data_IF_201301204431
#
_entry.id   IF_201301204431
#
_cell.length_a   1.000
_cell.length_b   1.000
_cell.length_c   1.000
_cell.angle_alpha   90.00
_cell.angle_beta   90.00
_cell.angle_gamma   90.00
#
_symmetry.space_group_name_H-M   'P 1'
#
loop_
_entity.id
_entity.type
_entity.pdbx_description
1 polymer ?
#
# COMPACT_ATOMS: atom_id res chain seq x y z
N UNK A 1 -15.47 -21.57 -1.63
CA UNK A 1 -14.93 -20.12 -1.95
C UNK A 1 -13.73 -19.55 -1.44
N UNK A 2 -12.71 -20.39 -1.21
CA UNK A 2 -11.56 -19.28 -0.33
C UNK A 2 -11.33 -18.13 -0.13
N UNK A 3 -11.72 -17.13 0.56
CA UNK A 3 -11.46 -15.37 -0.17
C UNK A 3 -9.83 -15.84 -0.07
N UNK A 4 -9.51 -15.08 -1.02
CA UNK A 4 -7.88 -14.89 -0.94
C UNK A 4 -7.91 -13.83 -0.22
N UNK A 5 -6.90 -14.50 0.62
CA UNK A 5 -6.61 -13.62 1.84
C UNK A 5 -5.91 -12.27 1.90
N UNK A 6 -5.81 -12.13 0.94
CA UNK A 6 -4.81 -10.89 0.19
C UNK A 6 -6.12 -9.91 0.16
N UNK A 7 -7.14 -10.19 -0.26
CA UNK A 7 -8.27 -9.42 -0.33
C UNK A 7 -9.49 -8.49 1.38
N UNK A 8 -9.26 -7.48 1.22
CA UNK A 8 -10.62 -6.62 1.85
C UNK A 8 -11.23 -5.69 1.42
N UNK A 9 -12.17 -5.73 2.02
CA UNK A 9 -13.22 -4.47 1.46
C UNK A 9 -13.22 -3.59 2.91
N UNK A 10 -12.67 -2.26 1.87
CA UNK A 10 -12.50 -1.22 2.68
C UNK A 10 -13.58 0.34 1.95
N UNK A 11 -14.41 1.01 2.63
CA UNK A 11 -15.04 1.85 2.27
C UNK A 11 -16.52 1.39 0.93
N UNK A 12 -16.47 0.33 0.74
CA UNK A 12 -17.50 -0.43 -0.29
C UNK A 12 -16.41 -0.89 -1.24
N UNK A 13 -15.12 -0.33 -1.94
CA UNK A 13 -14.09 -0.84 -2.42
C UNK A 13 -13.74 -2.19 -2.15
N UNK A 14 -13.22 -3.02 -3.36
CA UNK A 14 -12.08 -4.24 -2.75
C UNK A 14 -10.43 -3.81 -2.87
N UNK A 15 -9.97 -4.14 -2.09
CA UNK A 15 -8.67 -3.69 -2.32
C UNK A 15 -7.70 -4.89 -1.89
N UNK A 16 -6.76 -4.95 -2.71
CA UNK A 16 -5.73 -6.14 -2.54
C UNK A 16 -4.22 -5.83 -2.12
N UNK A 17 -3.87 -6.93 -1.35
CA UNK A 17 -2.31 -6.80 -0.86
C UNK A 17 -1.57 -6.99 -1.72
N UNK A 18 -0.07 -6.20 -1.55
CA UNK A 18 0.72 -6.07 -2.86
C UNK A 18 1.79 -6.01 -2.24
N UNK A 19 1.94 -6.16 -1.04
CA UNK A 19 3.49 -6.86 -0.36
C UNK A 19 3.55 -5.81 0.93
N UNK A 20 4.13 -6.22 1.59
CA UNK A 20 4.74 -6.17 3.50
C UNK A 20 6.16 -5.15 2.91
N UNK A 21 6.04 -4.15 3.34
CA UNK A 21 7.28 -3.24 3.76
C UNK A 21 7.78 -2.14 4.85
N UNK A 22 8.70 -1.53 5.09
CA UNK A 22 9.54 -0.98 5.74
C UNK A 22 8.21 0.79 5.70
N UNK A 23 7.75 1.37 6.56
CA UNK A 23 7.06 2.33 6.13
C UNK A 23 7.52 3.20 5.12
N UNK A 24 8.68 3.71 5.35
CA UNK A 24 9.02 4.48 4.15
C UNK A 24 9.33 4.43 3.09
N UNK A 25 9.64 2.86 2.72
CA UNK A 25 9.79 2.50 1.88
C UNK A 25 8.38 2.06 1.25
N UNK A 26 7.35 2.07 2.10
CA UNK A 26 5.73 2.01 1.44
C UNK A 26 5.78 3.04 1.36
N UNK A 27 5.57 4.06 1.68
CA UNK A 27 5.56 5.37 1.86
C UNK A 27 6.01 5.76 0.19
N UNK A 28 7.26 5.73 -0.15
CA UNK A 28 7.80 5.44 -1.23
C UNK A 28 7.49 5.47 -2.29
N UNK A 29 6.75 3.82 -2.14
CA UNK A 29 5.70 3.27 -3.01
C UNK A 29 4.34 3.86 -3.46
N UNK A 30 3.66 4.22 -2.65
CA UNK A 30 2.48 4.96 -2.65
C UNK A 30 2.83 6.06 -3.41
N UNK A 31 4.22 7.00 -3.13
CA UNK A 31 4.24 8.00 -4.08
C UNK A 31 4.44 7.90 -6.05
N UNK A 32 5.19 6.74 -5.90
CA UNK A 32 5.69 5.60 -7.12
C UNK A 32 3.93 5.75 -8.23
N UNK A 33 3.00 5.08 -6.99
CA UNK A 33 1.78 4.51 -7.91
C UNK A 33 0.97 5.54 -8.21
N UNK A 34 1.43 6.61 -7.15
CA UNK A 34 -0.07 7.96 -6.96
C UNK A 34 0.31 9.11 -8.59
N UNK A 35 1.56 8.70 -8.75
CA UNK A 35 2.12 9.32 -10.64
C UNK A 35 1.54 8.79 -11.17
N UNK A 36 0.98 7.17 -11.37
CA UNK A 36 0.24 6.82 -12.46
C UNK A 36 -0.94 6.44 -11.89
N UNK A 37 -1.17 7.28 -11.20
CA UNK A 37 -2.90 7.48 -10.50
C UNK A 37 -3.41 6.35 -10.18
N UNK A 38 -2.99 5.73 -9.15
CA UNK A 38 -3.24 4.41 -8.71
C UNK A 38 -3.20 4.61 -7.30
N UNK A 39 -4.49 4.27 -6.75
CA UNK A 39 -5.04 4.37 -5.41
C UNK A 39 -4.74 3.32 -4.56
N UNK A 40 -3.67 3.93 -3.65
CA UNK A 40 -3.04 2.64 -2.59
C UNK A 40 -3.46 3.56 -0.89
N UNK A 41 -3.47 1.79 -0.40
CA UNK A 41 -3.73 2.44 1.12
C UNK A 41 -2.34 1.49 1.75
N UNK A 42 -2.44 2.31 2.87
CA UNK A 42 -1.28 1.31 4.15
C UNK A 42 -1.98 0.66 5.21
N UNK A 43 -1.71 -0.84 5.92
CA UNK A 43 -2.42 -1.12 6.52
C UNK A 43 -1.07 -1.39 7.80
N UNK A 44 -1.30 -0.33 8.31
CA UNK A 44 -0.58 -0.60 10.40
C UNK A 44 -1.08 -1.96 10.85
N UNK A 45 -0.51 -2.17 12.38
CA UNK A 45 -1.47 -2.99 13.35
C UNK A 45 -2.64 -2.30 13.86
N UNK A 46 -2.50 -0.73 13.98
CA UNK A 46 -3.40 0.02 14.61
C UNK A 46 -4.52 0.16 13.70
N UNK A 47 -4.10 0.90 12.40
CA UNK A 47 -5.18 1.44 11.23
C UNK A 47 -4.38 1.88 9.83
N UNK A 48 -5.86 1.97 8.76
CA UNK A 48 -5.75 1.78 7.48
C UNK A 48 -5.12 3.27 7.33
N UNK A 49 -4.22 3.82 6.55
CA UNK A 49 -3.68 4.90 6.25
C UNK A 49 -4.36 4.98 5.08
N UNK A 50 -5.12 6.00 4.67
CA UNK A 50 -5.61 6.74 3.11
C UNK A 50 -4.66 7.71 2.69
N UNK A 51 -4.17 8.31 3.68
CA UNK A 51 -3.45 9.62 3.88
C UNK A 51 -2.03 9.51 4.69
N UNK A 52 -0.62 10.08 4.12
CA UNK A 52 0.44 10.00 4.09
C UNK A 52 0.32 11.15 5.44
N UNK A 53 0.52 10.17 7.05
CA UNK A 53 0.49 11.04 8.18
C UNK A 53 2.09 11.93 8.52
N UNK A 54 2.15 12.49 7.97
CA UNK A 54 3.86 13.43 7.43
C UNK A 54 3.81 13.51 9.19
N UNK A 55 3.15 13.79 10.02
CA UNK A 55 3.86 14.37 11.23
C UNK A 55 3.99 13.07 11.87
N UNK A 56 3.33 11.90 11.35
CA UNK A 56 4.20 10.73 12.29
C UNK A 56 5.15 10.13 11.98
N UNK A 57 5.57 10.37 10.79
CA UNK A 57 6.78 10.12 9.71
C UNK A 57 8.08 10.99 10.72
N UNK A 58 7.39 12.13 10.89
CA UNK A 58 8.82 12.80 10.94
C UNK A 58 8.83 13.03 12.31
N UNK A 59 7.93 12.47 13.52
CA UNK A 59 8.09 12.41 15.07
C UNK A 59 8.38 10.63 15.42
N UNK A 60 8.57 9.75 14.50
CA UNK A 60 9.04 8.71 14.36
C UNK A 60 8.04 7.92 15.01
N UNK A 61 6.42 8.00 14.88
CA UNK A 61 5.24 7.02 15.40
C UNK A 61 5.51 5.67 14.76
N UNK A 62 4.72 5.05 14.09
CA UNK A 62 4.78 3.55 13.72
C UNK A 62 6.10 3.93 12.51
N UNK A 63 7.32 3.15 12.67
CA UNK A 63 7.95 2.81 11.53
C UNK A 63 8.84 1.35 11.11
N UNK A 64 7.51 0.56 11.37
CA UNK A 64 7.96 -1.17 11.96
C UNK A 64 7.22 -1.33 9.80
N UNK A 65 6.67 -2.68 9.65
CA UNK A 65 6.32 -3.05 8.71
C UNK A 65 5.14 -3.07 8.42
N UNK A 66 4.56 -2.41 7.06
CA UNK A 66 3.08 -2.23 7.09
C UNK A 66 2.65 -2.66 5.89
N UNK A 67 1.80 -3.28 5.17
CA UNK A 67 1.15 -4.12 4.22
C UNK A 67 0.52 -2.85 3.13
N UNK A 68 0.82 -2.87 2.38
CA UNK A 68 0.89 -2.03 1.01
C UNK A 68 -0.45 -2.46 0.45
N UNK A 69 -1.71 -1.83 0.16
CA UNK A 69 -3.22 -2.19 -0.84
C UNK A 69 -3.30 -1.42 -2.00
N UNK A 70 -3.70 -2.27 -3.25
CA UNK A 70 -4.44 -1.12 -4.16
C UNK A 70 -5.58 -1.75 -4.19
N UNK A 71 -6.34 -0.41 -5.11
CA UNK A 71 -7.67 -1.04 -5.78
C UNK A 71 -7.68 -2.30 -6.65
N UNK A 72 -8.53 -2.96 -6.39
CA UNK A 72 -8.57 -4.87 -7.01
C UNK A 72 -8.36 -3.91 -8.53
N UNK A 73 -8.87 -3.04 -8.57
CA UNK A 73 -9.06 -3.06 -10.73
C UNK A 73 -7.86 -2.50 -11.09
N UNK A 74 -6.38 -2.41 -10.42
CA UNK A 74 -5.30 -1.47 -10.51
C UNK A 74 -4.25 -2.64 -10.28
N UNK A 75 -4.72 -3.77 -9.75
CA UNK A 75 -3.35 -5.02 -9.21
C UNK A 75 -2.29 -5.32 -10.18
N UNK A 76 -3.30 -5.25 -11.42
CA UNK A 76 -1.87 -6.13 -12.28
C UNK A 76 -0.98 -4.78 -12.90
N UNK A 77 -1.25 -3.46 -12.59
CA UNK A 77 -0.67 -2.46 -13.29
C UNK A 77 0.27 -1.61 -12.25
N UNK A 78 -0.36 -2.09 -10.65
CA UNK A 78 0.27 -1.95 -9.40
C UNK A 78 1.28 -3.05 -9.19
N UNK A 79 1.14 -4.12 -9.92
CA UNK A 79 2.04 -5.00 -9.47
C UNK A 79 3.28 -4.84 -10.49
N UNK A 80 3.16 -4.06 -11.91
CA UNK A 80 4.22 -3.95 -12.99
C UNK A 80 5.23 -3.00 -12.30
N UNK A 81 4.37 -1.96 -12.10
CA UNK A 81 5.20 -0.92 -11.42
C UNK A 81 6.22 -1.30 -10.33
N UNK A 82 5.27 -1.79 -9.22
CA UNK A 82 6.55 -2.46 -8.11
C UNK A 82 7.65 -3.10 -8.31
N UNK A 83 7.46 -3.89 -9.52
CA UNK A 83 8.14 -5.05 -9.57
C UNK A 83 9.44 -4.63 -10.67
N UNK A 84 9.15 -3.40 -11.69
CA UNK A 84 10.41 -2.89 -12.01
C UNK A 84 11.28 -1.95 -11.52
N UNK A 85 10.90 -1.75 -9.99
CA UNK A 85 11.41 -0.88 -9.21
C UNK A 85 12.56 -1.78 -8.67
N UNK A 86 11.95 -3.35 -8.49
CA UNK A 86 13.41 -4.54 -7.83
C UNK A 86 14.38 -4.62 -8.69
N UNK A 87 14.33 -4.34 -9.95
CA UNK A 87 15.12 -4.37 -11.46
C UNK A 87 16.09 -3.81 -11.43
N UNK A 88 16.09 -2.60 -10.43
CA UNK A 88 17.53 -1.29 -10.88
C UNK A 88 18.39 -1.51 -9.26
#
# INVERSE_FOLDING_TARGET
>A
MKRDEREVTLGGDRWVHVGEYPRLIAESFRRLLDQDGIPSVLRTPFQWVMFTPVIEIETGGYMGSVGLYVLKVHQVQAERILGEDDSQ
#
